data_IF_037662557000
#
_entry.id   IF_037662557000
#
_cell.length_a   1.000
_cell.length_b   1.000
_cell.length_c   1.000
_cell.angle_alpha   90.00
_cell.angle_beta   90.00
_cell.angle_gamma   90.00
#
_symmetry.space_group_name_H-M   'P 1'
#
loop_
_entity.id
_entity.type
_entity.pdbx_description
1 polymer ?
#
# COMPACT_ATOMS: atom_id res chain seq x y z
N UNK A 1 -8.75 21.00 3.82
CA UNK A 1 -9.48 21.66 3.11
C UNK A 1 -10.72 22.54 3.52
N UNK A 2 -11.24 22.96 4.33
CA UNK A 2 -12.31 23.57 4.69
C UNK A 2 -11.47 24.96 4.94
N UNK A 3 -10.18 24.97 5.67
CA UNK A 3 -9.65 26.23 5.76
C UNK A 3 -9.39 27.04 4.10
N UNK A 4 -9.18 26.54 3.24
CA UNK A 4 -8.98 26.81 2.11
C UNK A 4 -9.53 26.46 0.97
N UNK A 5 -11.26 26.61 1.14
CA UNK A 5 -12.31 26.71 0.18
C UNK A 5 -11.97 24.96 -0.26
N UNK A 6 -11.39 24.29 -0.28
CA UNK A 6 -11.36 22.73 -0.73
C UNK A 6 -12.80 22.22 0.17
N UNK A 7 -13.49 21.31 -0.92
CA UNK A 7 -14.42 20.61 -0.56
C UNK A 7 -14.19 19.72 0.76
N UNK A 8 -15.06 18.88 2.09
CA UNK A 8 -14.65 17.97 2.79
C UNK A 8 -14.84 17.08 2.04
N UNK A 9 -13.63 16.45 2.40
CA UNK A 9 -12.76 14.48 1.92
C UNK A 9 -13.47 13.73 3.49
N UNK A 10 -13.71 12.53 3.57
CA UNK A 10 -13.08 11.69 4.61
C UNK A 10 -12.67 10.52 3.79
N UNK A 11 -11.46 9.94 4.23
CA UNK A 11 -10.98 8.65 4.30
C UNK A 11 -11.71 8.15 3.50
N UNK A 12 -12.53 7.57 4.98
CA UNK A 12 -13.49 6.18 4.82
C UNK A 12 -14.60 6.29 4.44
N UNK A 13 -14.91 7.46 4.05
CA UNK A 13 -16.76 8.23 3.10
C UNK A 13 -16.46 8.55 2.47
N UNK A 14 -16.33 7.80 0.89
CA UNK A 14 -16.42 9.04 0.03
C UNK A 14 -17.53 9.85 -0.68
N UNK A 15 -18.77 9.16 0.34
CA UNK A 15 -19.80 9.98 -0.26
C UNK A 15 -19.91 11.49 0.46
N UNK A 16 -19.07 11.98 1.37
CA UNK A 16 -18.91 13.15 1.91
C UNK A 16 -19.36 14.37 1.52
N UNK A 17 -20.12 14.94 1.55
CA UNK A 17 -20.53 16.27 0.51
C UNK A 17 -21.06 15.83 -0.83
N UNK A 18 -21.72 14.62 -1.14
CA UNK A 18 -21.70 14.04 -2.25
C UNK A 18 -23.55 13.97 -2.25
N UNK A 19 -24.59 14.07 -3.03
CA UNK A 19 -25.94 13.82 -3.13
C UNK A 19 -26.06 12.23 -3.31
N UNK A 20 -26.77 12.01 -3.19
CA UNK A 20 -27.37 10.16 -2.65
C UNK A 20 -27.16 9.84 -4.06
N UNK A 21 -26.89 9.75 -4.92
CA UNK A 21 -26.97 9.15 -6.26
C UNK A 21 -25.87 7.68 -6.77
N UNK A 22 -25.20 7.86 -5.62
CA UNK A 22 -23.97 6.57 -5.79
C UNK A 22 -25.15 5.30 -5.32
N UNK A 23 -25.85 6.00 -4.62
CA UNK A 23 -26.62 4.45 -4.31
C UNK A 23 -27.97 3.97 -4.72
N UNK A 24 -28.20 4.37 -5.73
CA UNK A 24 -29.26 4.34 -6.63
C UNK A 24 -29.23 2.64 -7.12
N UNK A 25 -30.66 1.75 -6.95
CA UNK A 25 -30.36 0.59 -7.35
C UNK A 25 -30.22 0.45 -9.15
N UNK A 26 -30.02 0.26 -10.22
CA UNK A 26 -29.78 -0.36 -11.18
C UNK A 26 -31.20 -0.62 -11.69
N UNK A 27 -31.38 -0.53 -12.58
CA UNK A 27 -32.34 -0.90 -13.61
C UNK A 27 -32.47 -2.49 -13.63
N UNK A 28 -31.16 -2.92 -14.27
CA UNK A 28 -30.53 -4.28 -14.86
C UNK A 28 -29.18 -4.67 -13.38
N UNK A 29 -29.88 -6.13 -13.29
CA UNK A 29 -28.76 -6.25 -12.19
C UNK A 29 -27.47 -7.11 -13.46
N UNK A 30 -26.38 -6.78 -12.98
CA UNK A 30 -24.88 -7.73 -13.12
C UNK A 30 -24.34 -8.74 -12.58
N UNK A 31 -23.70 -9.74 -12.82
CA UNK A 31 -22.68 -10.38 -12.16
C UNK A 31 -21.04 -9.96 -12.40
N UNK A 32 -21.02 -9.46 -11.29
CA UNK A 32 -19.98 -8.75 -10.87
C UNK A 32 -18.91 -9.32 -10.10
N UNK A 33 -17.49 -9.40 -11.14
CA UNK A 33 -16.19 -9.96 -10.09
C UNK A 33 -15.20 -9.09 -9.56
N UNK A 34 -14.97 -9.18 -8.18
CA UNK A 34 -14.35 -7.92 -7.87
C UNK A 34 -12.72 -8.79 -6.98
N UNK A 35 -11.64 -8.67 -8.02
CA UNK A 35 -9.97 -9.26 -7.55
C UNK A 35 -9.23 -8.29 -6.59
N UNK A 36 -9.12 -8.85 -5.21
CA UNK A 36 -8.53 -7.78 -4.22
C UNK A 36 -9.57 -7.14 -3.56
N UNK A 37 -9.28 -7.82 -2.35
CA UNK A 37 -9.88 -7.12 -0.82
C UNK A 37 -9.35 -6.18 0.02
N UNK A 38 -8.13 -5.05 -1.44
CA UNK A 38 -7.71 -4.09 -0.15
C UNK A 38 -8.94 -3.35 -0.13
N UNK A 39 -8.67 -1.87 -0.19
CA UNK A 39 -9.73 -0.76 0.24
C UNK A 39 -10.40 0.03 -0.76
N UNK A 40 -9.84 -0.43 -1.97
CA UNK A 40 -10.37 -0.43 -3.26
C UNK A 40 -11.42 -1.13 -3.63
N UNK A 41 -11.15 -2.53 -3.58
CA UNK A 41 -11.82 -3.64 -3.76
C UNK A 41 -13.35 -3.44 -2.91
N UNK A 42 -12.92 -3.97 -1.78
CA UNK A 42 -13.90 -3.48 -0.86
C UNK A 42 -14.92 -2.60 -1.11
N UNK A 43 -14.44 -1.40 -0.93
CA UNK A 43 -15.45 -0.12 -1.70
C UNK A 43 -16.30 -0.57 -2.76
N UNK A 44 -15.91 -0.85 -4.13
CA UNK A 44 -15.81 -1.03 -5.25
C UNK A 44 -17.29 -2.30 -4.67
N UNK A 45 -16.88 -3.25 -4.60
CA UNK A 45 -17.72 -4.55 -4.11
C UNK A 45 -19.02 -4.31 -3.40
N UNK A 46 -18.82 -3.44 -2.04
CA UNK A 46 -19.93 -2.68 -1.64
C UNK A 46 -21.04 -2.22 -2.22
N UNK A 47 -20.47 -0.65 -3.00
CA UNK A 47 -21.38 -0.34 -3.90
C UNK A 47 -21.97 -0.63 -5.28
N UNK A 48 -21.10 -1.77 -5.48
CA UNK A 48 -22.02 -2.15 -6.39
C UNK A 48 -22.68 -3.56 -6.12
N UNK A 49 -23.15 -4.19 -5.07
CA UNK A 49 -24.18 -5.38 -4.16
C UNK A 49 -25.16 -4.01 -3.78
N UNK A 50 -24.37 -2.89 -3.34
CA UNK A 50 -25.77 -1.41 -2.21
C UNK A 50 -26.80 -1.20 -3.76
N UNK A 51 -26.20 -1.11 -5.15
CA UNK A 51 -26.81 -0.81 -6.21
C UNK A 51 -27.59 -2.14 -6.99
N UNK A 52 -27.48 -3.38 -6.28
CA UNK A 52 -28.03 -4.49 -6.81
C UNK A 52 -28.00 -5.31 -7.57
N UNK A 53 -25.95 -5.48 -7.88
CA UNK A 53 -25.61 -6.16 -8.50
C UNK A 53 -25.35 -7.15 -7.41
N UNK A 54 -24.77 -8.71 -8.41
CA UNK A 54 -24.52 -9.84 -7.87
C UNK A 54 -22.91 -9.71 -7.88
N UNK A 55 -22.60 -9.80 -6.73
CA UNK A 55 -20.67 -9.36 -6.36
C UNK A 55 -20.05 -10.75 -5.90
N UNK A 56 -19.15 -11.22 -6.42
CA UNK A 56 -17.90 -12.01 -5.97
C UNK A 56 -16.88 -11.21 -5.75
N UNK A 57 -16.21 -11.01 -4.83
CA UNK A 57 -15.03 -10.38 -4.26
C UNK A 57 -13.85 -11.71 -3.77
N UNK A 58 -12.78 -11.68 -4.60
CA UNK A 58 -11.60 -12.99 -4.23
C UNK A 58 -10.41 -12.31 -4.12
N UNK A 59 -9.25 -12.51 -3.09
CA UNK A 59 -8.56 -12.63 -2.84
C UNK A 59 -7.41 -13.53 -2.48
N UNK A 60 -6.34 -13.66 -2.87
CA UNK A 60 -5.30 -13.99 -2.76
C UNK A 60 -4.86 -14.23 -1.44
N UNK A 61 -5.09 -13.61 -0.71
CA UNK A 61 -4.28 -13.29 1.59
C UNK A 61 -5.76 -14.28 1.73
N UNK A 62 -5.43 -14.45 3.11
CA UNK A 62 -6.85 -15.22 3.73
C UNK A 62 -7.36 -14.52 4.27
N UNK A 63 -7.42 -13.09 4.73
CA UNK A 63 -8.09 -11.75 5.12
C UNK A 63 -7.66 -10.83 4.20
N UNK A 64 -8.95 -10.05 4.13
CA UNK A 64 -9.28 -8.42 3.62
C UNK A 64 -8.25 -7.39 4.06
N UNK A 65 -8.07 -6.68 3.79
CA UNK A 65 -7.51 -5.52 3.96
C UNK A 65 -6.40 -4.87 3.22
N UNK A 66 -5.79 -5.90 2.36
CA UNK A 66 -4.68 -5.63 1.90
C UNK A 66 -3.39 -5.59 2.42
N UNK A 67 -2.61 -3.98 1.26
CA UNK A 67 -1.91 -3.17 2.24
C UNK A 67 -2.07 -2.37 3.40
N UNK A 68 -3.20 -1.70 3.28
CA UNK A 68 -3.79 -1.62 4.86
C UNK A 68 -3.32 -2.51 6.13
N UNK A 69 -3.55 -3.35 6.05
CA UNK A 69 -2.72 -4.04 6.83
C UNK A 69 -1.45 -4.16 7.44
N UNK A 70 -0.61 -3.35 6.31
CA UNK A 70 0.89 -3.84 6.80
C UNK A 70 0.96 -2.37 6.91
N UNK A 71 0.53 -1.17 6.41
CA UNK A 71 0.41 0.22 7.01
C UNK A 71 -0.33 0.60 8.01
N UNK A 72 -1.02 -0.27 9.14
CA UNK A 72 -1.14 -0.58 10.35
C UNK A 72 -0.34 -1.11 11.47
N UNK A 73 0.97 -1.96 11.02
CA UNK A 73 1.99 -2.07 12.13
C UNK A 73 2.64 -0.69 12.59
N UNK A 74 3.26 -0.11 12.07
CA UNK A 74 4.03 1.21 12.28
C UNK A 74 3.03 1.98 13.27
N UNK A 75 3.83 2.46 14.37
CA UNK A 75 3.40 3.47 15.60
C UNK A 75 2.47 4.52 15.36
N UNK A 76 1.46 4.15 15.92
CA UNK A 76 0.22 5.44 16.12
C UNK A 76 -0.97 5.05 14.51
N UNK A 77 -0.87 3.99 14.22
CA UNK A 77 -1.40 3.52 12.61
C UNK A 77 -2.39 2.55 12.91
N UNK A 78 -2.39 2.10 14.22
CA UNK A 78 -3.35 0.96 14.40
C UNK A 78 -5.06 1.48 14.21
N UNK A 79 -5.64 2.64 13.97
CA UNK A 79 -6.60 2.66 14.39
C UNK A 79 -7.33 2.40 12.54
N UNK A 80 -6.10 1.79 11.35
CA UNK A 80 -5.94 1.26 10.29
C UNK A 80 -6.77 0.49 10.08
N UNK A 81 -6.88 -0.94 11.05
CA UNK A 81 -7.18 -2.40 11.65
C UNK A 81 -8.98 -2.21 11.62
N UNK A 82 -9.60 -0.47 12.08
CA UNK A 82 -10.59 -0.33 12.32
C UNK A 82 -11.71 -0.15 10.84
N UNK A 83 -10.42 0.71 10.07
CA UNK A 83 -11.47 0.73 8.99
C UNK A 83 -11.10 -0.63 7.70
N UNK A 84 -10.62 -1.22 8.19
CA UNK A 84 -10.36 -2.54 6.98
C UNK A 84 -11.61 -3.63 7.67
N UNK A 85 -12.28 -3.16 9.41
CA UNK A 85 -13.15 -4.11 9.70
C UNK A 85 -14.23 -3.90 9.26
N UNK A 86 -14.27 -2.43 9.26
CA UNK A 86 -15.84 -1.79 9.08
C UNK A 86 -15.81 -1.81 7.41
N UNK A 87 -15.22 -2.04 6.79
CA UNK A 87 -15.13 -2.17 5.31
C UNK A 87 -16.16 -3.44 4.98
N UNK A 88 -15.22 -4.36 5.54
CA UNK A 88 -15.41 -5.98 5.35
C UNK A 88 -16.74 -6.31 6.37
N UNK A 89 -17.47 -6.08 7.11
CA UNK A 89 -18.96 -5.79 7.66
C UNK A 89 -19.50 -5.28 6.83
N UNK A 90 -19.74 -3.96 6.03
CA UNK A 90 -20.72 -3.73 5.22
C UNK A 90 -20.68 -4.56 3.95
N UNK A 91 -19.64 -5.37 3.67
CA UNK A 91 -19.70 -6.56 2.32
C UNK A 91 -20.44 -7.58 3.03
N UNK A 92 -20.69 -7.97 4.14
CA UNK A 92 -21.53 -8.68 4.44
C UNK A 92 -22.90 -8.54 5.00
N UNK A 93 -22.87 -7.32 5.08
CA UNK A 93 -24.26 -6.80 5.23
C UNK A 93 -24.83 -6.37 3.72
N UNK A 94 -23.99 -6.46 2.93
CA UNK A 94 -24.40 -6.16 1.21
C UNK A 94 -24.37 -7.53 0.58
N UNK A 95 -24.44 -8.54 1.26
CA UNK A 95 -24.48 -9.72 0.63
C UNK A 95 -23.51 -9.99 -0.13
N UNK A 96 -22.53 -9.89 0.14
CA UNK A 96 -20.42 -9.97 -1.39
C UNK A 96 -20.65 -11.32 -1.09
N UNK A 97 -20.12 -12.62 -2.06
CA UNK A 97 -19.85 -13.31 -1.60
C UNK A 97 -18.32 -13.37 -1.45
N UNK A 98 -17.50 -13.20 -0.18
CA UNK A 98 -16.18 -13.22 -0.55
C UNK A 98 -15.71 -14.74 -0.33
N UNK A 99 -14.35 -14.35 -1.14
CA UNK A 99 -13.35 -15.85 -1.68
C UNK A 99 -12.07 -15.47 -1.36
N UNK A 100 -11.57 -16.16 -0.14
CA UNK A 100 -9.98 -15.64 0.47
C UNK A 100 -9.07 -16.69 0.07
N UNK A 101 -7.72 -16.87 0.00
CA UNK A 101 -7.16 -17.82 0.01
C UNK A 101 -6.71 -18.29 -1.46
N UNK A 102 -7.43 -17.35 -2.45
CA UNK A 102 -7.31 -17.90 -3.83
C UNK A 102 -6.61 -16.87 -4.99
N UNK A 103 -5.99 -17.06 -5.51
CA UNK A 103 -5.48 -16.35 -6.62
C UNK A 103 -5.50 -16.77 -8.17
N UNK A 104 -6.64 -15.79 -8.51
CA UNK A 104 -7.03 -16.00 -9.80
C UNK A 104 -6.42 -15.58 -10.85
N UNK A 105 -6.09 -16.71 -11.86
CA UNK A 105 -5.26 -16.38 -13.24
C UNK A 105 -6.34 -16.12 -14.34
N UNK A 106 -5.59 -15.63 -15.79
CA UNK A 106 -6.97 -14.73 -16.28
C UNK A 106 -7.45 -16.00 -17.36
N UNK A 107 -7.30 -17.54 -17.60
CA UNK A 107 -7.56 -18.69 -17.16
C UNK A 107 -8.30 -18.87 -16.49
N UNK A 108 -8.62 -18.90 -14.98
CA UNK A 108 -9.92 -19.04 -14.31
C UNK A 108 -10.92 -18.17 -14.33
N UNK A 109 -10.46 -16.82 -14.70
CA UNK A 109 -11.59 -15.56 -15.00
C UNK A 109 -12.28 -15.87 -15.96
N UNK A 110 -11.58 -16.73 -17.31
CA UNK A 110 -12.18 -16.54 -18.57
C UNK A 110 -13.63 -18.45 -18.86
N UNK A 111 -12.98 -18.55 -17.36
CA UNK A 111 -13.52 -20.54 -17.30
C UNK A 111 -14.58 -20.07 -16.33
N UNK A 112 -14.38 -19.41 -14.79
CA UNK A 112 -15.78 -19.49 -14.05
C UNK A 112 -16.02 -18.50 -13.88
N UNK A 113 -16.14 -17.33 -14.55
CA UNK A 113 -16.55 -15.80 -14.68
C UNK A 113 -16.49 -15.04 -15.92
N UNK A 114 -16.92 -16.36 -16.75
CA UNK A 114 -17.59 -16.02 -18.42
C UNK A 114 -18.92 -14.73 -18.44
N UNK A 115 -18.43 -13.97 -19.09
CA UNK A 115 -20.00 -12.78 -18.66
C UNK A 115 -20.06 -11.89 -17.47
N UNK A 116 -18.66 -11.92 -16.62
CA UNK A 116 -19.15 -11.14 -15.49
C UNK A 116 -18.34 -9.69 -15.63
N UNK A 117 -18.78 -8.58 -15.39
CA UNK A 117 -18.08 -7.24 -15.24
C UNK A 117 -16.80 -7.49 -14.61
N UNK A 118 -15.51 -7.59 -14.75
CA UNK A 118 -15.02 -7.53 -14.02
C UNK A 118 -14.11 -6.44 -13.70
N UNK A 119 -13.51 -5.88 -11.94
CA UNK A 119 -13.34 -4.84 -11.29
C UNK A 119 -11.99 -5.56 -10.68
N UNK A 120 -10.73 -4.92 -11.28
CA UNK A 120 -9.30 -5.40 -10.78
C UNK A 120 -8.77 -4.52 -9.70
N UNK A 121 -8.85 -4.63 -8.74
CA UNK A 121 -8.20 -4.38 -7.42
C UNK A 121 -6.87 -4.55 -6.56
N UNK A 122 -6.45 -5.70 -7.02
CA UNK A 122 -5.28 -6.05 -6.77
C UNK A 122 -3.94 -5.83 -5.95
N UNK A 123 -4.01 -4.48 -6.24
CA UNK A 123 -2.36 -3.85 -5.54
C UNK A 123 -1.54 -3.51 -6.63
N UNK A 124 -0.76 -3.00 -5.93
CA UNK A 124 1.23 -2.71 -6.96
C UNK A 124 2.05 -3.55 -5.82
N UNK A 125 3.05 -3.79 -6.63
CA UNK A 125 4.51 -4.11 -6.08
C UNK A 125 5.29 -3.60 -5.66
N UNK A 126 6.34 -3.82 -4.36
CA UNK A 126 6.71 -2.87 -4.04
C UNK A 126 8.36 -2.57 -5.68
N UNK A 127 9.08 -1.40 -5.15
CA UNK A 127 9.92 -1.11 -6.09
C UNK A 127 11.31 -2.23 -5.36
N UNK A 128 11.68 -2.87 -6.19
CA UNK A 128 13.27 -3.47 -5.65
C UNK A 128 14.61 -3.88 -6.78
N UNK A 129 14.98 -2.48 -7.41
CA UNK A 129 15.47 -2.88 -8.39
C UNK A 129 16.44 -3.68 -7.98
N UNK A 130 17.53 -4.25 -9.14
CA UNK A 130 18.47 -5.37 -9.31
C UNK A 130 19.18 -5.32 -8.79
N UNK A 131 20.14 -4.32 -9.07
CA UNK A 131 21.57 -3.97 -8.22
C UNK A 131 21.52 -4.03 -6.57
N UNK A 132 20.44 -3.57 -6.38
CA UNK A 132 20.19 -3.78 -4.66
C UNK A 132 19.86 -5.09 -4.07
N UNK A 133 19.61 -6.23 -4.50
CA UNK A 133 19.62 -7.76 -4.07
C UNK A 133 20.72 -8.45 -4.05
N UNK A 134 21.91 -7.85 -4.46
CA UNK A 134 23.44 -7.97 -3.93
C UNK A 134 23.65 -7.98 -2.69
N UNK A 135 23.33 -7.37 -2.09
CA UNK A 135 23.35 -7.29 -0.65
C UNK A 135 22.94 -8.77 0.48
N UNK A 136 23.85 -8.79 1.53
CA UNK A 136 23.43 -9.97 2.40
C UNK A 136 22.69 -10.42 2.63
N UNK A 137 21.55 -9.26 2.92
CA UNK A 137 20.20 -9.47 3.71
C UNK A 137 19.35 -8.38 3.39
N UNK A 138 18.46 -8.31 2.45
CA UNK A 138 17.69 -7.82 1.41
C UNK A 138 15.93 -8.05 1.87
N UNK A 139 15.47 -6.88 2.14
CA UNK A 139 14.13 -6.86 2.78
C UNK A 139 13.41 -6.27 1.62
N UNK A 140 12.17 -5.78 1.76
CA UNK A 140 11.36 -4.77 1.52
C UNK A 140 10.85 -4.33 2.57
N UNK A 141 10.08 -3.18 2.63
CA UNK A 141 9.43 -2.64 3.76
C UNK A 141 8.16 -3.74 3.97
N UNK A 142 7.63 -3.72 3.30
CA UNK A 142 5.90 -5.06 3.05
C UNK A 142 6.61 -6.14 3.62
N UNK A 143 7.97 -6.61 3.54
CA UNK A 143 8.10 -7.89 3.87
C UNK A 143 8.25 -8.15 5.58
N UNK A 144 9.25 -7.02 5.82
CA UNK A 144 9.18 -6.19 7.52
C UNK A 144 8.08 -6.68 7.89
N UNK A 145 7.43 -5.56 7.94
CA UNK A 145 6.35 -4.92 8.18
C UNK A 145 5.67 -6.15 8.41
N UNK A 146 5.07 -6.79 7.07
CA UNK A 146 4.24 -8.40 7.00
C UNK A 146 4.70 -9.38 8.21
N UNK A 147 5.56 -9.27 8.48
CA UNK A 147 6.09 -10.43 9.47
C UNK A 147 7.00 -11.57 8.51
N UNK A 148 7.10 -11.19 7.42
CA UNK A 148 7.57 -12.09 6.85
C UNK A 148 9.36 -12.17 6.93
N UNK A 149 10.08 -10.98 7.17
CA UNK A 149 11.07 -11.25 7.25
C UNK A 149 11.89 -10.30 8.74
N UNK A 150 12.95 -10.63 9.11
CA UNK A 150 13.38 -10.12 10.20
C UNK A 150 14.72 -9.89 10.21
N UNK A 151 14.97 -8.34 10.32
CA UNK A 151 16.13 -7.82 10.34
C UNK A 151 16.72 -7.71 11.60
N UNK A 152 18.62 -7.42 10.95
CA UNK A 152 19.17 -7.24 12.13
C UNK A 152 19.68 -6.15 13.00
N UNK A 153 20.82 -5.49 13.09
CA UNK A 153 20.53 -4.64 14.54
C UNK A 153 20.93 -3.25 13.62
N UNK A 154 21.90 -3.04 12.51
CA UNK A 154 22.30 -2.60 11.78
C UNK A 154 21.85 -2.47 10.18
N UNK A 155 20.90 -1.45 10.41
CA UNK A 155 20.07 -1.34 9.46
C UNK A 155 19.98 -0.42 8.86
N UNK A 156 20.21 -0.52 7.10
CA UNK A 156 19.85 0.79 6.03
C UNK A 156 18.60 0.69 4.87
N UNK A 157 17.96 1.96 5.06
CA UNK A 157 16.40 1.62 4.67
C UNK A 157 16.84 2.71 3.42
N UNK A 158 16.39 2.04 2.31
CA UNK A 158 16.84 3.02 1.04
C UNK A 158 15.35 3.78 0.45
N UNK A 159 15.32 4.51 0.76
CA UNK A 159 13.69 5.54 0.52
C UNK A 159 13.58 6.27 1.86
N UNK A 160 13.29 7.33 1.63
CA UNK A 160 12.68 8.18 2.31
C UNK A 160 11.51 8.79 2.65
N UNK A 161 10.68 8.22 1.91
CA UNK A 161 9.31 8.32 1.66
C UNK A 161 8.61 8.11 3.05
N UNK A 162 6.71 7.86 3.08
CA UNK A 162 6.30 8.10 4.17
C UNK A 162 6.48 6.31 4.83
N UNK A 163 6.82 5.66 3.69
CA UNK A 163 6.52 3.85 4.28
C UNK A 163 8.04 3.98 5.26
N UNK A 164 9.48 4.54 4.30
CA UNK A 164 10.45 4.29 4.60
C UNK A 164 10.83 4.98 5.95
N UNK A 165 10.22 6.41 6.55
CA UNK A 165 10.00 7.00 7.67
C UNK A 165 9.38 6.64 9.01
N UNK A 166 8.52 5.83 8.15
CA UNK A 166 7.08 4.58 9.16
C UNK A 166 7.99 3.31 9.72
N UNK A 167 8.78 2.81 8.65
CA UNK A 167 9.30 1.42 8.91
C UNK A 167 10.63 1.79 9.89
N UNK A 168 11.28 3.42 9.43
CA UNK A 168 12.42 3.22 10.45
C UNK A 168 11.82 3.97 12.14
N UNK A 169 10.66 4.62 12.05
CA UNK A 169 9.92 4.21 13.41
C UNK A 169 9.66 3.55 13.97
N UNK A 170 9.22 2.57 13.27
CA UNK A 170 8.85 1.05 13.92
C UNK A 170 9.70 0.04 14.09
N UNK A 171 10.99 0.47 14.00
CA UNK A 171 12.48 -0.28 14.03
C UNK A 171 13.11 0.12 14.49
N UNK A 172 13.49 1.50 15.17
CA UNK A 172 13.75 2.13 15.95
C UNK A 172 13.60 1.74 17.40
N UNK A 173 14.42 1.74 18.47
CA UNK A 173 14.32 1.49 19.73
C UNK A 173 13.26 2.71 20.38
N UNK A 174 12.74 2.12 21.43
CA UNK A 174 12.04 3.55 22.49
C UNK A 174 13.15 3.62 23.09
N UNK A 175 12.49 5.02 23.32
CA UNK A 175 13.73 6.22 24.19
C UNK A 175 13.69 5.05 25.33
N UNK A 176 15.00 5.35 25.92
CA UNK A 176 15.48 4.56 27.24
C UNK A 176 15.31 2.95 27.05
N UNK A 177 14.99 2.87 25.81
CA UNK A 177 15.12 1.23 25.87
C UNK A 177 16.34 0.03 26.24
N UNK A 178 16.71 -0.67 27.19
CA UNK A 178 17.90 -0.79 27.55
C UNK A 178 17.61 -2.33 26.78
N UNK A 179 17.41 -2.53 26.17
CA UNK A 179 16.78 -4.30 25.37
C UNK A 179 17.74 -4.21 24.37
N UNK A 180 19.04 -5.77 24.84
CA UNK A 180 20.16 -5.52 23.72
C UNK A 180 19.50 -5.67 22.18
N UNK A 181 18.34 -5.58 21.66
CA UNK A 181 17.75 -5.59 20.65
C UNK A 181 17.78 -4.44 19.93
N UNK A 182 18.63 -3.43 20.57
CA UNK A 182 18.77 -2.14 20.11
C UNK A 182 19.32 -2.24 18.99
N UNK A 183 18.52 -1.53 17.83
CA UNK A 183 18.98 -1.30 16.60
C UNK A 183 19.38 0.10 16.69
N UNK A 184 20.76 0.41 15.23
CA UNK A 184 21.22 1.27 14.87
C UNK A 184 20.48 1.36 13.11
N UNK A 185 19.97 2.68 13.26
CA UNK A 185 18.54 2.93 11.98
C UNK A 185 19.44 3.89 10.90
N UNK A 186 19.51 3.70 10.07
CA UNK A 186 19.75 4.78 9.07
C UNK A 186 18.82 4.63 7.88
N UNK A 187 18.35 6.08 7.62
CA UNK A 187 17.24 5.98 6.09
C UNK A 187 17.73 7.11 4.98
N UNK A 188 18.32 6.60 4.10
CA UNK A 188 19.15 6.94 2.71
C UNK A 188 18.45 7.46 1.73
N UNK A 189 17.98 9.43 1.96
CA UNK A 189 16.85 9.23 0.90
C UNK A 189 17.44 10.51 -0.42
N UNK A 190 17.31 10.73 -1.28
CA UNK A 190 17.62 10.90 -2.60
C UNK A 190 17.17 12.12 -2.96
N UNK A 191 16.17 12.61 -2.10
CA UNK A 191 15.43 14.14 -2.05
C UNK A 191 15.80 14.95 -1.10
N UNK A 192 15.68 16.01 -1.03
CA UNK A 192 15.98 17.20 0.53
C UNK A 192 14.76 16.44 1.38
N UNK A 193 13.70 16.35 1.23
CA UNK A 193 12.42 16.49 2.39
C UNK A 193 12.09 14.94 2.34
N UNK A 194 12.26 14.44 3.81
CA UNK A 194 11.61 12.99 3.85
C UNK A 194 10.22 13.03 3.79
N UNK A 195 9.30 12.03 3.98
CA UNK A 195 7.89 11.79 4.18
C UNK A 195 7.32 12.98 3.49
N UNK A 196 7.79 13.09 1.85
CA UNK A 196 7.26 14.77 1.09
C UNK A 196 5.49 14.46 0.55
N UNK A 197 5.27 13.34 0.71
CA UNK A 197 3.59 12.73 0.56
C UNK A 197 3.19 12.81 1.72
N UNK A 198 3.23 12.88 2.64
CA UNK A 198 2.56 13.35 4.22
C UNK A 198 1.96 14.76 4.18
N UNK A 199 0.69 14.54 4.64
CA UNK A 199 0.88 16.07 5.34
C UNK A 199 0.82 16.79 6.45
N UNK A 200 1.22 18.57 6.70
CA UNK A 200 1.80 19.35 7.79
C UNK A 200 1.97 18.48 8.72
N UNK A 201 1.12 18.34 9.86
CA UNK A 201 1.10 18.02 10.72
C UNK A 201 1.77 16.66 11.58
N UNK A 202 1.01 15.51 10.20
CA UNK A 202 1.27 14.27 10.51
C UNK A 202 2.85 13.86 10.07
N UNK A 203 3.32 14.62 9.19
CA UNK A 203 4.52 14.83 8.97
C UNK A 203 5.46 15.16 9.46
N UNK A 204 5.33 16.65 10.06
CA UNK A 204 6.04 16.81 11.10
C UNK A 204 6.23 16.07 12.45
N UNK A 205 5.41 15.24 13.37
CA UNK A 205 5.41 14.41 14.05
C UNK A 205 5.76 12.97 13.80
N UNK A 206 5.55 12.34 12.69
CA UNK A 206 6.49 11.06 11.99
C UNK A 206 8.09 11.83 12.62
N UNK A 207 8.60 12.67 12.02
CA UNK A 207 9.72 13.15 11.68
C UNK A 207 10.52 13.05 12.75
N UNK A 208 9.89 13.72 13.74
CA UNK A 208 10.04 14.35 15.10
C UNK A 208 10.06 13.08 16.22
N UNK A 209 9.19 12.04 15.99
CA UNK A 209 9.39 10.87 16.90
C UNK A 209 10.24 9.59 16.18
N UNK A 210 10.59 9.97 15.31
CA UNK A 210 11.54 8.70 14.71
C UNK A 210 13.01 9.59 14.72
N UNK A 211 13.08 10.62 14.74
CA UNK A 211 14.23 10.99 15.30
C UNK A 211 14.92 11.36 16.81
N UNK A 212 13.98 11.38 17.59
CA UNK A 212 13.98 11.02 18.76
C UNK A 212 14.57 9.85 19.62
N UNK A 213 14.09 9.25 18.52
CA UNK A 213 14.20 7.49 19.14
C UNK A 213 15.85 7.47 18.00
N UNK A 214 16.65 8.41 17.79
CA UNK A 214 18.02 8.21 17.46
C UNK A 214 18.36 7.69 15.62
N UNK A 215 17.39 7.55 14.79
CA UNK A 215 17.10 7.17 13.67
C UNK A 215 18.09 8.54 13.24
N UNK A 216 18.99 8.16 12.21
CA UNK A 216 20.12 8.64 11.68
C UNK A 216 19.57 8.69 10.16
N UNK A 217 19.81 9.92 9.37
CA UNK A 217 19.33 10.59 8.46
C UNK A 217 19.97 10.90 7.04
N UNK A 218 20.32 10.34 6.15
CA UNK A 218 21.11 11.14 5.28
C UNK A 218 20.19 11.09 3.70
N UNK A 219 19.69 12.55 3.57
CA UNK A 219 18.86 13.57 2.57
C UNK A 219 20.02 14.06 1.44
N UNK A 220 19.63 14.02 0.17
CA UNK A 220 20.40 13.96 -0.65
C UNK A 220 21.32 13.32 -1.11
N UNK A 221 20.76 12.30 -0.95
CA UNK A 221 21.66 10.86 -0.91
C UNK A 221 21.36 9.84 -1.79
N UNK A 222 22.44 9.77 -2.85
CA UNK A 222 21.46 8.82 -3.70
C UNK A 222 22.30 7.22 -3.94
N UNK A 223 21.62 5.98 -3.77
CA UNK A 223 22.51 4.58 -3.60
C UNK A 223 22.77 4.56 -4.89
N UNK A 224 23.71 4.76 -5.27
CA UNK A 224 24.79 4.37 -6.78
C UNK A 224 25.34 2.98 -6.57
N UNK A 225 25.60 2.22 -5.51
CA UNK A 225 25.72 0.47 -5.99
C UNK A 225 26.02 -0.02 -4.32
N UNK A 226 25.84 -1.43 -4.99
CA UNK A 226 26.05 -2.17 -3.56
C UNK A 226 27.40 -3.28 -3.53
N UNK A 227 27.96 -3.18 -3.13
CA UNK A 227 29.15 -4.85 -2.86
C UNK A 227 29.15 -5.16 -1.59
N UNK A 228 28.83 -6.42 -1.65
CA UNK A 228 29.28 -6.92 -0.79
C UNK A 228 28.10 -6.74 0.51
N UNK A 229 28.82 -6.04 1.90
CA UNK A 229 28.19 -5.62 2.46
C UNK A 229 28.08 -3.71 2.64
N UNK A 230 28.94 -3.28 1.63
CA UNK A 230 28.66 -1.78 1.32
C UNK A 230 27.97 -1.20 0.59
N UNK A 231 27.60 -0.49 0.76
CA UNK A 231 26.15 0.46 0.79
C UNK A 231 26.80 1.90 -0.29
N UNK A 232 27.68 2.04 -1.32
CA UNK A 232 27.59 3.32 -1.93
C UNK A 232 26.64 4.49 -2.52
N UNK A 233 26.95 5.60 -2.05
CA UNK A 233 25.99 6.65 -2.39
C UNK A 233 26.71 7.74 -2.78
N UNK A 234 25.73 8.68 -3.47
CA UNK A 234 26.27 9.89 -3.95
C UNK A 234 25.68 10.79 -2.70
N UNK A 235 26.32 11.94 -2.80
CA UNK A 235 25.94 13.08 -2.08
C UNK A 235 26.76 14.29 -2.25
N UNK A 236 26.34 15.75 -2.64
CA UNK A 236 27.43 16.66 -2.73
C UNK A 236 28.34 16.74 -4.08
N UNK A 237 27.99 15.59 -4.97
CA UNK A 237 28.54 15.16 -6.18
C UNK A 237 30.06 14.38 -5.49
N UNK A 238 30.09 13.76 -4.09
CA UNK A 238 31.03 12.84 -3.47
C UNK A 238 30.38 11.59 -3.42
N UNK A 239 31.00 10.10 -3.58
CA UNK A 239 30.96 9.05 -3.41
C UNK A 239 31.28 9.00 -1.64
N UNK A 240 30.28 8.02 -1.27
CA UNK A 240 30.54 7.54 0.13
C UNK A 240 29.93 6.58 0.29
N UNK A 241 30.24 5.85 1.70
CA UNK A 241 30.09 4.31 1.60
C UNK A 241 29.64 4.06 3.48
N UNK A 242 29.02 3.43 3.37
CA UNK A 242 28.02 2.39 4.69
C UNK A 242 28.67 1.27 4.45
N UNK A 243 29.49 1.14 5.44
CA UNK A 243 30.00 -0.28 5.70
C UNK A 243 29.58 -1.36 6.95
N UNK A 244 29.34 -2.55 7.29
CA UNK A 244 29.26 -3.11 8.42
C UNK A 244 27.36 -3.44 9.19
N UNK A 245 26.74 -2.54 7.80
CA UNK A 245 25.67 -3.03 7.84
C UNK A 245 25.12 -4.30 7.95
N UNK A 246 24.19 -4.72 8.43
CA UNK A 246 23.65 -6.52 8.32
C UNK A 246 22.46 -6.47 7.64
N UNK A 247 21.38 -4.98 7.18
CA UNK A 247 20.36 -5.31 6.60
C UNK A 247 19.66 -4.23 5.95
N UNK A 248 19.27 -4.65 4.69
CA UNK A 248 19.05 -3.44 3.62
C UNK A 248 17.25 -3.75 3.30
N UNK A 249 17.05 -2.44 3.63
CA UNK A 249 15.40 -2.47 3.54
C UNK A 249 15.45 -1.48 2.38
N UNK A 250 14.16 -2.24 1.56
CA UNK A 250 13.56 -1.37 0.70
C UNK A 250 12.61 -0.79 0.61
N UNK A 251 12.35 0.84 0.52
CA UNK A 251 11.29 1.36 0.70
C UNK A 251 10.98 2.58 -0.62
N UNK A 252 11.61 2.24 -1.80
CA UNK A 252 11.62 2.96 -2.61
C UNK A 252 10.35 3.37 -3.46
N UNK A 253 9.57 3.06 -2.99
CA UNK A 253 7.70 3.03 -3.23
C UNK A 253 7.07 2.20 -4.19
N UNK A 254 6.17 1.95 -5.09
CA UNK A 254 5.31 1.28 -5.60
C UNK A 254 5.38 1.37 -7.00
N UNK A 255 4.88 0.01 -7.68
CA UNK A 255 4.65 0.40 -9.17
C UNK A 255 3.16 -0.46 -9.70
N UNK A 256 2.00 -0.43 -10.10
CA UNK A 256 0.96 -0.89 -10.59
C UNK A 256 1.46 -2.01 -11.04
N UNK A 257 0.95 -3.20 -10.35
CA UNK A 257 0.87 -4.56 -10.89
C UNK A 257 -0.09 -4.73 -12.11
N UNK A 258 0.54 -4.89 -13.70
CA UNK A 258 -0.53 -4.95 -14.28
C UNK A 258 -0.79 -5.84 -15.08
N UNK A 259 0.12 -6.72 -14.83
CA UNK A 259 0.00 -8.53 -15.24
C UNK A 259 -1.07 -8.96 -15.77
N UNK A 260 -2.04 -9.04 -14.48
CA UNK A 260 -3.23 -9.87 -14.52
C UNK A 260 -4.25 -8.95 -15.74
N UNK A 261 -4.65 -7.91 -15.61
CA UNK A 261 -5.11 -7.07 -16.72
C UNK A 261 -4.51 -6.54 -17.82
N UNK A 262 -3.12 -7.00 -18.18
CA UNK A 262 -2.76 -7.09 -19.44
C UNK A 262 -2.82 -8.87 -20.21
N UNK A 263 -2.96 -9.85 -19.53
CA UNK A 263 -3.49 -11.00 -20.00
C UNK A 263 -4.66 -11.34 -19.84
N UNK A 264 -5.81 -10.63 -19.53
CA UNK A 264 -7.00 -10.53 -19.54
C UNK A 264 -7.13 -10.01 -20.88
N UNK A 265 -6.46 -8.96 -21.26
CA UNK A 265 -6.82 -7.12 -22.04
C UNK A 265 -6.42 -8.51 -23.65
N UNK A 266 -5.50 -9.13 -23.73
CA UNK A 266 -4.99 -9.89 -24.57
C UNK A 266 -6.29 -11.08 -25.25
N UNK A 267 -6.99 -11.25 -23.93
CA UNK A 267 -7.49 -12.91 -23.83
C UNK A 267 -8.96 -12.04 -24.51
N UNK A 268 -9.19 -10.90 -24.35
CA UNK A 268 -10.67 -9.74 -25.60
C UNK A 268 -11.43 -9.70 -24.25
N UNK A 269 -10.89 -10.00 -22.88
CA UNK A 269 -11.47 -9.54 -21.63
C UNK A 269 -11.51 -7.97 -21.40
N UNK A 270 -12.66 -7.28 -21.53
CA UNK A 270 -12.51 -5.88 -20.46
C UNK A 270 -12.95 -5.92 -18.88
N UNK A 271 -12.08 -4.89 -18.34
CA UNK A 271 -11.36 -4.85 -17.30
C UNK A 271 -11.76 -3.45 -16.29
N UNK A 272 -12.25 -3.09 -15.06
CA UNK A 272 -12.23 -2.20 -14.47
C UNK A 272 -11.05 -2.09 -14.09
N UNK A 273 -9.86 -1.43 -13.99
CA UNK A 273 -8.38 -1.49 -12.81
C UNK A 273 -8.73 -0.25 -11.89
N UNK A 274 -8.28 -0.54 -10.94
CA UNK A 274 -8.55 0.81 -9.97
C UNK A 274 -7.73 0.72 -8.81
N UNK A 275 -7.66 1.59 -8.23
CA UNK A 275 -6.67 1.79 -7.05
C UNK A 275 -5.44 1.30 -7.58
N UNK A 276 -4.89 1.30 -6.75
CA UNK A 276 -2.88 0.56 -6.62
C UNK A 276 -2.68 0.13 -7.79
N UNK A 277 -3.39 -0.96 -8.36
CA UNK A 277 -3.23 -2.01 -9.69
C UNK A 277 -3.19 -0.59 -11.05
N UNK A 278 -4.05 0.71 -10.84
CA UNK A 278 -4.17 1.39 -12.00
C UNK A 278 -2.28 2.57 -11.46
N UNK A 279 -3.00 3.39 -10.44
CA UNK A 279 -1.86 4.46 -10.03
C UNK A 279 -2.10 4.51 -8.25
N UNK A 280 -0.98 4.17 -7.99
CA UNK A 280 -0.03 4.22 -6.83
C UNK A 280 -0.37 5.60 -6.11
N UNK A 281 -1.32 5.32 -5.19
CA UNK A 281 -1.92 6.58 -4.32
C UNK A 281 -2.34 6.54 -2.74
N UNK A 282 -3.06 6.94 -2.11
CA UNK A 282 -3.56 6.70 -0.65
C UNK A 282 -4.62 6.11 -0.66
N UNK A 283 -5.00 5.78 0.84
CA UNK A 283 -6.00 4.88 0.75
C UNK A 283 -7.35 5.48 0.79
N UNK A 284 -7.48 7.21 0.84
CA UNK A 284 -8.59 7.88 0.66
C UNK A 284 -8.99 7.88 -1.63
N UNK A 285 -7.87 8.23 -1.93
CA UNK A 285 -7.19 7.77 -3.50
C UNK A 285 -8.37 6.21 -3.86
N UNK A 286 -7.63 5.34 -3.69
CA UNK A 286 -8.27 4.05 -3.67
C UNK A 286 -9.55 3.78 -3.43
N UNK A 287 -10.31 4.38 -2.08
CA UNK A 287 -11.53 4.29 -1.82
C UNK A 287 -12.40 5.00 -2.37
N UNK A 288 -11.93 6.04 -2.79
CA UNK A 288 -12.55 6.82 -4.25
C UNK A 288 -12.84 6.57 -5.09
N UNK A 289 -11.92 5.74 -5.81
CA UNK A 289 -11.48 5.02 -7.25
C UNK A 289 -12.77 3.57 -6.76
N UNK A 290 -12.93 2.81 -5.98
CA UNK A 290 -13.56 2.15 -5.72
C UNK A 290 -15.15 2.48 -5.79
N UNK A 291 -15.81 3.41 -5.33
CA UNK A 291 -16.99 3.77 -5.24
C UNK A 291 -17.41 4.16 -6.53
N UNK A 292 -15.87 5.12 -7.08
CA UNK A 292 -16.16 6.11 -8.39
C UNK A 292 -16.73 4.87 -9.56
N UNK A 293 -16.12 4.16 -9.59
CA UNK A 293 -16.54 2.61 -11.11
C UNK A 293 -17.50 2.00 -10.38
N UNK A 294 -17.47 1.77 -9.31
CA UNK A 294 -18.89 0.94 -8.87
C UNK A 294 -20.31 1.88 -9.04
N UNK A 295 -20.45 2.69 -9.00
CA UNK A 295 -21.31 3.79 -9.29
C UNK A 295 -21.30 4.05 -11.10
N UNK A 296 -20.61 3.52 -11.57
CA UNK A 296 -20.55 3.54 -13.58
C UNK A 296 -21.08 1.78 -13.34
N UNK A 297 -21.39 1.33 -13.28
CA UNK A 297 -21.13 -0.19 -13.47
C UNK A 297 -22.74 -0.48 -13.66
#
# INVERSE_FOLDING_TARGET
GIMFGKRISCTVNPDVERDEAGYEPVAEAKNVLVVGAGPAGMEAAFIAARRGHNVVLVDKQDEPGGEMRIAAVPPAKQELTRVIKYQYRRLAEAGVKCIFGTELTAEDIQRDYAGYEVVLAYGAEPIAPAFMQGFKQVMTADDLLGGKAFPGKKIVIVGGGTVGCETADYLAPLVNDLSPANRDVTVIEMTKTLAANEGGAGRAVLITRMLSKGVHVLTEAKVTEITGDAISYEKDGEIHTITGADTLVLAMGYRPNTKLADDLAAAGVTTHVLGDANKCGNIRDAIGDGYKIACAL
#
